data_IF_129950548626
#
_entry.id   IF_129950548626
#
_cell.length_a   1.000
_cell.length_b   1.000
_cell.length_c   1.000
_cell.angle_alpha   90.00
_cell.angle_beta   90.00
_cell.angle_gamma   90.00
#
_symmetry.space_group_name_H-M   'P 1'
#
loop_
_entity.id
_entity.type
_entity.pdbx_description
1 polymer ?
#
# COMPACT_ATOMS: atom_id res chain seq x y z
N UNK A 1 -1.51 11.31 8.33
CA UNK A 1 -1.55 9.73 8.46
C UNK A 1 -0.74 8.97 6.95
N UNK A 2 0.35 8.54 7.95
CA UNK A 2 1.35 7.89 7.16
C UNK A 2 1.19 6.50 7.26
N UNK A 3 1.52 5.73 5.98
CA UNK A 3 0.96 4.44 5.89
C UNK A 3 2.62 3.28 6.01
N UNK A 4 2.85 2.47 6.97
CA UNK A 4 3.50 1.60 6.46
C UNK A 4 3.17 0.08 5.92
N UNK A 5 3.93 0.04 4.98
CA UNK A 5 3.47 -0.69 4.28
C UNK A 5 4.24 -1.89 3.99
N UNK A 6 4.25 -3.76 4.06
CA UNK A 6 5.23 -4.44 3.98
C UNK A 6 4.95 -5.04 2.18
N UNK A 7 6.05 -5.96 2.24
CA UNK A 7 5.77 -6.32 0.45
C UNK A 7 5.28 -5.95 -0.45
N UNK A 8 5.68 -4.73 -0.48
CA UNK A 8 4.83 -3.63 -1.45
C UNK A 8 5.41 -3.55 -3.11
N UNK A 9 4.85 -3.56 -3.94
CA UNK A 9 5.04 -3.56 -5.31
C UNK A 9 4.34 -2.02 -6.03
N UNK A 10 5.25 -1.73 -6.65
CA UNK A 10 5.17 -0.21 -7.30
C UNK A 10 4.70 -0.90 -8.35
N UNK A 11 3.00 -0.46 -9.05
CA UNK A 11 3.19 -0.91 -10.03
C UNK A 11 3.17 0.51 -10.90
N UNK A 12 3.36 0.56 -12.30
CA UNK A 12 3.65 1.98 -13.42
C UNK A 12 3.68 1.39 -14.36
N UNK A 13 2.04 1.86 -15.11
CA UNK A 13 1.64 1.24 -16.12
C UNK A 13 1.92 -0.55 -16.15
N UNK A 14 2.64 -1.04 -16.90
CA UNK A 14 3.04 -2.50 -16.99
C UNK A 14 3.85 -3.10 -16.35
N UNK A 15 4.89 -1.56 -15.88
CA UNK A 15 6.52 -1.83 -15.29
C UNK A 15 5.70 -2.30 -13.58
N UNK A 16 6.71 -3.11 -13.30
CA UNK A 16 6.31 -4.24 -11.46
C UNK A 16 7.88 -3.99 -10.92
N UNK A 17 7.47 -3.62 -9.82
CA UNK A 17 9.00 -3.63 -9.15
C UNK A 17 8.19 -3.92 -7.39
N UNK A 18 9.42 -4.50 -7.19
CA UNK A 18 9.54 -5.05 -5.39
C UNK A 18 10.38 -4.09 -4.86
N UNK A 19 9.58 -3.48 -3.85
CA UNK A 19 10.40 -2.64 -2.73
C UNK A 19 10.17 -2.74 -1.62
N UNK A 20 9.60 -4.19 -1.55
CA UNK A 20 9.72 -4.78 0.18
C UNK A 20 8.73 -3.50 1.30
N UNK A 21 9.51 -3.67 2.57
CA UNK A 21 8.62 -2.24 3.75
C UNK A 21 8.82 -1.17 3.20
N UNK A 22 7.90 -0.38 3.25
CA UNK A 22 8.29 1.36 2.74
C UNK A 22 7.66 2.33 3.35
N UNK A 23 7.50 3.05 3.67
CA UNK A 23 6.27 4.26 4.52
C UNK A 23 5.87 5.51 3.45
N UNK A 24 5.08 5.73 3.41
CA UNK A 24 3.84 6.15 2.53
C UNK A 24 3.46 7.46 2.86
N UNK A 25 4.04 8.53 3.17
CA UNK A 25 3.26 10.17 3.28
C UNK A 25 1.80 10.46 3.17
N UNK A 26 1.31 10.57 4.39
CA UNK A 26 -0.18 10.34 4.32
C UNK A 26 -1.01 11.02 3.09
N UNK A 27 -0.28 12.66 3.02
CA UNK A 27 -0.73 13.42 2.49
C UNK A 27 -0.84 13.36 0.97
N UNK A 28 0.10 12.33 0.34
CA UNK A 28 0.19 12.27 -1.21
C UNK A 28 -0.28 10.70 -1.69
N UNK A 29 -1.76 10.10 -0.09
CA UNK A 29 -2.25 8.90 -0.38
C UNK A 29 -3.64 9.71 -1.20
N UNK A 30 -4.24 9.27 -2.17
CA UNK A 30 -5.80 9.83 -2.84
C UNK A 30 -6.34 8.61 -2.64
N UNK A 31 -6.53 7.49 -2.58
CA UNK A 31 -7.91 6.46 -2.18
C UNK A 31 -6.67 5.17 -1.94
N UNK A 32 -7.65 4.43 -1.05
CA UNK A 32 -6.85 3.14 -0.29
C UNK A 32 -8.46 2.02 -0.87
N UNK A 33 -7.77 0.90 -1.12
CA UNK A 33 -9.15 -0.02 -1.24
C UNK A 33 -8.75 -1.07 -0.63
N UNK A 34 -9.75 -2.15 0.17
CA UNK A 34 -9.03 -3.25 0.52
C UNK A 34 -9.12 -4.48 -0.76
N UNK A 35 -8.27 -4.86 -1.49
CA UNK A 35 -8.43 -5.86 -2.13
C UNK A 35 -8.83 -7.61 -1.19
N UNK A 36 -8.95 -7.97 -0.27
CA UNK A 36 -8.91 -8.54 0.73
C UNK A 36 -10.50 -8.58 1.93
N UNK A 37 -11.17 -9.46 2.29
CA UNK A 37 -12.20 -8.71 3.69
C UNK A 37 -10.84 -8.31 5.09
N UNK A 38 -10.82 -7.26 4.89
CA UNK A 38 -10.24 -6.59 6.85
C UNK A 38 -11.01 -7.72 7.95
N UNK A 39 -10.36 -8.44 8.43
CA UNK A 39 -10.52 -9.49 9.38
C UNK A 39 -11.17 -8.41 10.39
N UNK A 40 -12.18 -8.51 11.06
CA UNK A 40 -12.96 -7.95 11.97
C UNK A 40 -11.72 -7.71 13.25
N UNK A 41 -10.59 -6.51 13.42
CA UNK A 41 -10.24 -6.68 14.71
C UNK A 41 -11.30 -7.36 16.22
N UNK A 42 -10.81 -7.84 16.55
CA UNK A 42 -11.29 -7.68 18.21
C UNK A 42 -11.70 -6.31 18.81
#
# INVERSE_FOLDING_TARGET
>A
MNLVVDNTVEVNGNDKNDIGMVVIRGNSVVMIEALEPVAKSQ
#
